data_IF_397231803525
#
_entry.id   IF_397231803525
#
_cell.length_a   1.000
_cell.length_b   1.000
_cell.length_c   1.000
_cell.angle_alpha   90.00
_cell.angle_beta   90.00
_cell.angle_gamma   90.00
#
_symmetry.space_group_name_H-M   'P 1'
#
loop_
_entity.id
_entity.type
_entity.pdbx_description
1 polymer ?
#
# COMPACT_ATOMS: atom_id res chain seq x y z
N UNK A 1 -61.66 -44.87 -39.99
CA UNK A 1 -61.41 -43.23 -40.05
C UNK A 1 -60.58 -43.23 -38.74
N UNK A 2 -60.07 -43.68 -38.19
CA UNK A 2 -58.70 -44.00 -37.46
C UNK A 2 -57.05 -43.88 -37.72
N UNK A 3 -56.88 -44.58 -38.73
CA UNK A 3 -55.90 -44.15 -39.04
C UNK A 3 -54.89 -42.90 -39.58
N UNK A 4 -55.54 -41.73 -39.41
CA UNK A 4 -54.82 -40.91 -40.39
C UNK A 4 -54.95 -39.66 -38.83
N UNK A 5 -55.00 -40.02 -37.64
CA UNK A 5 -55.28 -38.50 -36.63
C UNK A 5 -53.95 -39.30 -35.75
N UNK A 6 -53.47 -40.57 -35.97
CA UNK A 6 -51.90 -40.70 -35.16
C UNK A 6 -51.06 -40.45 -35.64
N UNK A 7 -50.57 -39.66 -36.98
CA UNK A 7 -49.31 -39.07 -37.42
C UNK A 7 -49.46 -37.51 -37.20
N UNK A 8 -50.67 -37.27 -36.95
CA UNK A 8 -51.04 -35.87 -37.18
C UNK A 8 -50.83 -35.54 -35.32
N UNK A 9 -51.06 -36.05 -34.71
CA UNK A 9 -50.98 -35.79 -33.19
C UNK A 9 -49.39 -36.09 -32.67
N UNK A 10 -48.57 -36.62 -33.49
CA UNK A 10 -47.30 -37.31 -33.10
C UNK A 10 -46.36 -36.20 -33.66
N UNK A 11 -46.78 -35.39 -34.81
CA UNK A 11 -46.04 -33.97 -35.35
C UNK A 11 -46.91 -32.77 -34.45
N UNK A 12 -47.90 -33.25 -33.50
CA UNK A 12 -48.12 -31.80 -32.82
C UNK A 12 -47.52 -32.02 -31.56
N UNK A 13 -47.16 -33.19 -31.01
CA UNK A 13 -46.34 -33.27 -29.94
C UNK A 13 -44.64 -32.93 -30.41
N UNK A 14 -44.48 -33.79 -31.47
CA UNK A 14 -43.10 -32.83 -31.64
C UNK A 14 -42.70 -31.55 -31.71
N UNK A 15 -43.58 -30.77 -32.69
CA UNK A 15 -43.60 -29.29 -32.39
C UNK A 15 -43.90 -28.59 -31.78
N UNK A 16 -44.87 -29.21 -30.72
CA UNK A 16 -44.71 -28.73 -29.36
C UNK A 16 -43.97 -28.73 -27.87
N UNK A 17 -43.03 -30.16 -28.57
CA UNK A 17 -41.95 -30.16 -27.68
C UNK A 17 -40.56 -29.57 -28.00
N UNK A 18 -40.40 -29.62 -29.49
CA UNK A 18 -39.25 -28.58 -30.07
C UNK A 18 -39.55 -27.22 -29.52
N UNK A 19 -40.83 -26.18 -29.59
CA UNK A 19 -41.43 -24.60 -29.18
C UNK A 19 -41.10 -25.17 -27.67
N UNK A 20 -41.80 -26.11 -26.84
CA UNK A 20 -41.32 -25.72 -25.32
C UNK A 20 -39.95 -25.86 -24.76
N UNK A 21 -38.68 -26.18 -25.67
CA UNK A 21 -37.44 -26.45 -25.73
C UNK A 21 -37.03 -24.84 -25.68
N UNK A 22 -37.84 -24.56 -27.27
CA UNK A 22 -36.61 -23.49 -27.40
C UNK A 22 -37.71 -22.33 -26.27
N UNK A 23 -38.41 -22.23 -25.93
CA UNK A 23 -39.11 -20.83 -25.20
C UNK A 23 -38.04 -20.78 -23.87
N UNK A 24 -37.45 -22.05 -22.87
CA UNK A 24 -36.86 -21.91 -21.87
C UNK A 24 -35.74 -21.48 -21.83
N UNK A 25 -35.24 -20.45 -21.07
CA UNK A 25 -33.95 -19.95 -20.71
C UNK A 25 -33.51 -19.57 -19.75
N UNK A 26 -32.26 -19.95 -19.16
CA UNK A 26 -31.67 -20.41 -18.18
C UNK A 26 -30.86 -19.13 -17.84
N UNK A 27 -31.05 -18.15 -16.98
CA UNK A 27 -30.32 -17.02 -16.34
C UNK A 27 -29.49 -17.93 -15.44
N UNK A 28 -28.17 -17.48 -15.72
CA UNK A 28 -27.08 -17.74 -14.54
C UNK A 28 -27.03 -17.15 -13.42
N UNK A 29 -26.38 -17.63 -12.38
CA UNK A 29 -26.44 -16.94 -11.09
C UNK A 29 -25.14 -15.35 -11.69
N UNK A 30 -25.63 -14.25 -10.80
CA UNK A 30 -25.00 -12.74 -11.44
C UNK A 30 -25.37 -12.68 -12.15
N UNK A 31 -26.16 -12.92 -12.96
CA UNK A 31 -26.54 -12.37 -14.63
C UNK A 31 -27.98 -12.17 -14.52
N UNK A 32 -28.20 -10.65 -15.30
CA UNK A 32 -29.46 -9.89 -15.44
C UNK A 32 -29.59 -10.30 -16.89
N UNK A 33 -30.88 -10.67 -17.24
CA UNK A 33 -31.55 -10.86 -18.65
C UNK A 33 -32.30 -9.94 -19.28
N UNK A 34 -31.90 -9.53 -20.41
CA UNK A 34 -32.64 -8.18 -21.30
C UNK A 34 -33.35 -9.01 -22.30
N UNK A 35 -34.65 -8.60 -21.87
CA UNK A 35 -35.58 -8.85 -23.42
C UNK A 35 -35.93 -8.17 -24.76
N UNK A 36 -35.42 -8.39 -26.02
CA UNK A 36 -35.84 -7.84 -26.82
C UNK A 36 -36.93 -8.80 -28.04
N UNK A 37 -38.22 -7.60 -27.78
CA UNK A 37 -39.30 -7.86 -29.03
C UNK A 37 -38.85 -7.60 -30.04
N UNK A 38 -39.09 -7.88 -31.66
CA UNK A 38 -39.31 -7.41 -32.82
C UNK A 38 -40.39 -6.26 -32.98
N UNK A 39 -41.29 -6.81 -31.94
CA UNK A 39 -42.68 -6.23 -32.30
C UNK A 39 -42.90 -5.12 -31.30
N UNK A 40 -42.03 -5.06 -30.33
CA UNK A 40 -42.11 -3.85 -28.76
C UNK A 40 -40.96 -3.25 -28.31
N UNK A 41 -39.76 -3.92 -28.77
CA UNK A 41 -38.37 -3.36 -29.00
C UNK A 41 -37.97 -3.97 -27.44
N UNK A 42 -36.80 -3.37 -26.76
CA UNK A 42 -36.57 -3.61 -25.93
C UNK A 42 -37.75 -3.31 -24.53
N UNK A 43 -37.76 -4.86 -23.74
CA UNK A 43 -38.71 -4.85 -22.58
C UNK A 43 -37.95 -3.64 -21.68
N UNK A 44 -38.51 -3.41 -20.62
CA UNK A 44 -38.55 -2.80 -19.14
C UNK A 44 -37.69 -3.14 -18.33
N UNK A 45 -38.66 -4.39 -18.07
CA UNK A 45 -38.53 -5.91 -17.31
C UNK A 45 -37.02 -6.38 -17.19
N UNK A 46 -36.42 -6.67 -16.32
CA UNK A 46 -35.11 -7.44 -16.57
C UNK A 46 -35.45 -8.80 -16.26
N UNK A 47 -35.09 -10.34 -16.91
CA UNK A 47 -34.73 -11.56 -16.00
C UNK A 47 -34.15 -11.53 -15.13
N UNK A 48 -34.67 -12.17 -13.49
CA UNK A 48 -33.18 -12.53 -12.55
C UNK A 48 -32.48 -13.73 -12.93
N UNK A 49 -32.32 -14.13 -11.91
CA UNK A 49 -31.47 -15.22 -12.36
C UNK A 49 -32.28 -16.68 -11.87
N UNK A 50 -32.38 -17.72 -12.83
CA UNK A 50 -33.43 -18.35 -12.86
C UNK A 50 -34.19 -19.42 -14.30
N UNK A 51 -34.60 -19.84 -13.96
CA UNK A 51 -35.28 -20.19 -15.42
C UNK A 51 -36.86 -19.74 -15.56
N UNK A 52 -36.59 -19.54 -17.23
CA UNK A 52 -37.45 -18.30 -17.53
C UNK A 52 -38.08 -19.09 -19.08
N UNK A 53 -39.49 -19.01 -19.20
CA UNK A 53 -40.83 -19.49 -20.25
C UNK A 53 -40.87 -18.01 -21.04
N UNK A 54 -39.64 -18.38 -22.15
CA UNK A 54 -40.26 -17.06 -22.97
C UNK A 54 -40.70 -17.18 -24.34
N UNK A 55 -41.52 -16.40 -25.33
CA UNK A 55 -41.72 -16.60 -26.37
C UNK A 55 -40.09 -16.86 -27.55
N UNK A 56 -40.65 -18.30 -28.12
CA UNK A 56 -39.30 -18.15 -29.18
C UNK A 56 -38.83 -17.10 -30.29
N UNK A 57 -40.06 -15.95 -30.44
CA UNK A 57 -39.92 -14.62 -30.80
C UNK A 57 -39.01 -13.68 -30.66
N UNK A 58 -38.97 -13.92 -28.63
CA UNK A 58 -38.07 -12.99 -28.18
C UNK A 58 -36.49 -13.47 -28.29
N UNK A 59 -35.87 -12.49 -28.41
CA UNK A 59 -34.04 -12.50 -27.74
C UNK A 59 -33.94 -12.15 -25.95
N UNK A 60 -33.33 -12.56 -25.67
CA UNK A 60 -32.56 -12.84 -24.62
C UNK A 60 -31.37 -12.18 -24.63
N UNK A 61 -30.60 -11.42 -23.91
CA UNK A 61 -28.82 -10.47 -23.74
C UNK A 61 -28.99 -10.93 -22.62
N UNK A 62 -27.75 -11.65 -21.86
CA UNK A 62 -27.33 -11.54 -20.35
C UNK A 62 -26.02 -10.56 -20.30
N UNK A 63 -26.46 -9.63 -19.28
CA UNK A 63 -25.75 -8.73 -18.86
C UNK A 63 -24.73 -9.61 -16.93
N UNK A 64 -23.53 -9.59 -17.15
CA UNK A 64 -23.07 -9.73 -15.74
C UNK A 64 -23.34 -8.57 -14.66
N UNK A 65 -24.01 -9.19 -13.88
CA UNK A 65 -24.21 -7.96 -12.75
C UNK A 65 -23.17 -8.29 -11.24
N UNK A 66 -22.46 -9.63 -11.30
CA UNK A 66 -21.81 -10.01 -10.65
C UNK A 66 -20.34 -9.00 -10.71
N UNK A 67 -19.20 -9.06 -9.38
CA UNK A 67 -18.13 -8.37 -9.71
C UNK A 67 -17.08 -9.25 -10.81
N UNK A 68 -17.58 -8.82 -12.09
CA UNK A 68 -15.92 -8.59 -13.16
C UNK A 68 -14.67 -8.02 -12.92
N UNK A 69 -13.48 -8.96 -13.56
CA UNK A 69 -12.36 -8.29 -13.41
C UNK A 69 -12.04 -8.02 -14.80
N UNK A 70 -11.62 -6.71 -15.51
CA UNK A 70 -10.92 -6.63 -16.52
C UNK A 70 -9.21 -6.31 -16.38
N UNK A 71 -8.11 -7.39 -17.22
CA UNK A 71 -7.49 -7.19 -17.12
C UNK A 71 -6.44 -6.97 -18.06
N UNK A 72 -5.88 -5.90 -18.36
CA UNK A 72 -4.70 -5.51 -19.35
C UNK A 72 -3.52 -5.47 -18.87
N UNK A 73 -2.69 -6.98 -19.02
CA UNK A 73 -1.28 -6.68 -18.64
C UNK A 73 -0.66 -7.45 -19.58
N UNK A 74 0.52 -7.36 -19.44
CA UNK A 74 1.55 -7.88 -20.26
C UNK A 74 2.23 -9.37 -20.38
N UNK A 75 1.96 -9.75 -18.59
CA UNK A 75 2.11 -10.77 -18.47
C UNK A 75 0.77 -11.65 -18.46
N UNK A 76 0.52 -13.13 -19.32
CA UNK A 76 -0.32 -13.83 -19.51
C UNK A 76 -0.67 -14.48 -17.74
N UNK A 77 0.22 -14.43 -17.15
CA UNK A 77 -0.69 -15.28 -15.98
C UNK A 77 -1.08 -14.01 -14.48
N UNK A 78 -1.41 -12.69 -15.46
CA UNK A 78 -1.88 -12.05 -14.52
C UNK A 78 -3.72 -12.46 -15.36
N UNK A 79 -3.57 -12.83 -16.08
CA UNK A 79 -5.44 -13.47 -17.17
C UNK A 79 -5.92 -12.30 -18.00
N UNK A 80 -4.40 -12.06 -18.81
CA UNK A 80 -4.58 -11.60 -20.04
C UNK A 80 -4.76 -12.49 -20.99
N UNK A 81 -5.49 -12.55 -22.42
CA UNK A 81 -5.00 -13.46 -23.37
C UNK A 81 -3.77 -13.39 -23.66
N UNK A 82 -4.05 -11.65 -24.46
CA UNK A 82 -2.80 -11.01 -25.09
C UNK A 82 -1.77 -10.33 -24.56
N UNK A 83 -0.65 -9.47 -24.74
CA UNK A 83 -0.37 -8.39 -24.19
C UNK A 83 -1.20 -7.02 -24.79
N UNK A 84 -1.95 -6.73 -23.38
CA UNK A 84 -2.89 -5.41 -23.77
C UNK A 84 -1.96 -4.28 -22.53
N UNK A 85 -1.20 -4.40 -21.69
CA UNK A 85 -0.36 -3.77 -21.42
C UNK A 85 -0.36 -2.14 -22.45
N UNK A 86 -0.58 -0.85 -21.91
CA UNK A 86 -0.56 0.02 -22.64
C UNK A 86 0.46 1.21 -22.24
N UNK A 87 0.72 2.48 -22.65
CA UNK A 87 1.63 2.98 -22.35
C UNK A 87 0.68 4.33 -22.09
N UNK A 88 1.28 4.74 -20.93
CA UNK A 88 0.78 6.22 -20.36
C UNK A 88 2.04 7.27 -19.87
N UNK A 89 1.27 8.27 -20.52
CA UNK A 89 2.18 10.11 -20.03
C UNK A 89 2.05 10.18 -18.23
N UNK A 90 3.44 10.56 -17.85
CA UNK A 90 3.67 11.38 -16.66
C UNK A 90 3.94 12.68 -16.44
N UNK A 91 3.67 13.16 -15.26
CA UNK A 91 3.88 14.56 -15.02
C UNK A 91 5.88 15.08 -15.18
N UNK A 92 6.25 14.40 -15.74
CA UNK A 92 7.26 14.31 -16.21
C UNK A 92 8.05 14.19 -17.47
N UNK A 93 7.03 14.35 -18.42
CA UNK A 93 7.45 13.61 -19.80
C UNK A 93 7.68 12.69 -19.95
N UNK A 94 7.73 11.58 -19.28
CA UNK A 94 8.07 10.11 -19.47
C UNK A 94 6.65 9.31 -19.97
N UNK A 95 7.08 8.46 -20.81
CA UNK A 95 6.08 7.35 -21.28
C UNK A 95 6.56 6.35 -20.43
N UNK A 96 5.51 5.39 -20.21
CA UNK A 96 5.76 4.11 -19.50
C UNK A 96 4.88 3.37 -19.49
N UNK A 97 5.51 2.05 -19.78
CA UNK A 97 3.76 0.93 -19.98
C UNK A 97 3.76 0.16 -18.65
N UNK A 98 2.62 0.23 -18.97
CA UNK A 98 2.07 -0.36 -17.30
C UNK A 98 0.67 -1.63 -17.77
N UNK A 99 0.63 -2.74 -16.72
CA UNK A 99 -0.81 -3.41 -16.53
C UNK A 99 -1.66 -2.88 -15.50
N UNK A 100 -2.56 -3.78 -15.94
CA UNK A 100 -4.11 -2.51 -15.22
C UNK A 100 -4.76 -3.42 -14.95
N UNK A 101 -5.55 -3.03 -13.92
CA UNK A 101 -6.69 -4.46 -13.49
C UNK A 101 -7.67 -3.42 -13.17
N UNK A 102 -9.25 -3.25 -13.78
CA UNK A 102 -10.20 -3.01 -13.14
C UNK A 102 -11.46 -4.54 -12.68
N UNK A 103 -11.97 -4.00 -11.29
CA UNK A 103 -12.78 -4.66 -11.15
C UNK A 103 -14.14 -3.91 -11.06
N UNK A 104 -15.31 -4.45 -11.70
CA UNK A 104 -16.60 -3.85 -12.43
C UNK A 104 -17.87 -4.67 -12.05
N UNK A 105 -18.63 -3.88 -11.98
CA UNK A 105 -20.22 -5.08 -12.43
C UNK A 105 -21.11 -3.82 -13.28
N UNK A 106 -22.07 -4.50 -14.28
CA UNK A 106 -23.40 -3.54 -14.46
C UNK A 106 -24.20 -3.47 -13.32
N UNK A 107 -24.90 -2.04 -13.46
CA UNK A 107 -25.90 -2.11 -12.65
C UNK A 107 -27.02 -2.47 -12.95
N UNK A 108 -27.86 -3.49 -12.17
CA UNK A 108 -29.36 -4.05 -12.67
C UNK A 108 -29.87 -3.15 -12.92
N UNK A 109 -30.09 -1.65 -12.64
CA UNK A 109 -31.05 -0.98 -12.67
C UNK A 109 -31.18 0.21 -13.85
N UNK A 110 -30.32 -0.02 -14.48
CA UNK A 110 -29.72 0.84 -16.00
C UNK A 110 -29.32 0.10 -16.79
N UNK A 111 -29.09 -1.39 -16.89
CA UNK A 111 -28.42 -2.37 -17.83
C UNK A 111 -29.62 -2.29 -18.99
N UNK A 112 -30.83 -2.12 -18.94
CA UNK A 112 -31.50 -1.83 -20.06
C UNK A 112 -31.34 -0.73 -20.82
N UNK A 113 -30.54 0.63 -19.94
CA UNK A 113 -31.06 1.49 -21.01
C UNK A 113 -29.07 1.71 -21.53
N UNK A 114 -28.24 0.93 -20.39
CA UNK A 114 -27.00 0.78 -21.55
C UNK A 114 -27.12 0.08 -22.78
N UNK A 115 -27.86 -1.06 -22.59
CA UNK A 115 -28.77 -2.03 -23.61
C UNK A 115 -28.74 -1.38 -25.10
N UNK A 116 -29.74 -0.15 -24.79
CA UNK A 116 -30.46 0.57 -25.72
C UNK A 116 -29.48 1.55 -26.14
N UNK A 117 -28.55 2.02 -25.42
CA UNK A 117 -27.33 3.46 -25.80
C UNK A 117 -26.71 2.39 -26.84
N UNK A 118 -26.33 1.04 -26.83
CA UNK A 118 -25.03 0.50 -27.31
C UNK A 118 -25.77 -0.66 -27.93
N UNK A 119 -26.66 -0.19 -29.16
CA UNK A 119 -27.35 -0.24 -30.15
C UNK A 119 -27.43 -2.23 -29.79
N UNK A 120 -28.01 -2.42 -28.84
CA UNK A 120 -28.01 -4.18 -28.50
C UNK A 120 -27.10 -4.89 -28.24
N UNK A 121 -25.73 -4.55 -28.05
CA UNK A 121 -24.20 -4.88 -27.66
C UNK A 121 -24.33 -5.95 -26.58
N UNK A 122 -23.47 -7.00 -26.06
CA UNK A 122 -23.99 -7.90 -25.31
C UNK A 122 -22.52 -7.01 -24.47
N UNK A 123 -22.14 -7.24 -22.91
CA UNK A 123 -21.96 -6.99 -22.16
C UNK A 123 -20.43 -7.03 -22.23
N UNK A 124 -20.15 -7.91 -22.73
CA UNK A 124 -18.61 -8.33 -22.92
C UNK A 124 -17.74 -7.36 -24.02
N UNK A 125 -18.74 -7.59 -24.94
CA UNK A 125 -18.59 -6.61 -26.22
C UNK A 125 -19.00 -5.00 -26.15
N UNK A 126 -19.22 -4.91 -24.88
CA UNK A 126 -19.19 -3.22 -24.69
C UNK A 126 -17.74 -2.66 -23.80
N UNK A 127 -17.69 -3.73 -22.86
CA UNK A 127 -16.00 -3.91 -22.44
C UNK A 127 -14.69 -3.78 -23.62
N UNK A 128 -15.08 -4.80 -24.68
CA UNK A 128 -14.35 -5.10 -25.48
C UNK A 128 -14.05 -3.75 -26.08
N UNK A 129 -15.35 -3.40 -26.85
CA UNK A 129 -14.81 -2.55 -28.15
C UNK A 129 -15.18 -0.54 -27.67
N UNK A 130 -15.23 -0.40 -26.57
CA UNK A 130 -16.39 0.78 -25.87
C UNK A 130 -15.10 1.12 -24.85
N UNK A 131 -15.08 0.26 -23.73
CA UNK A 131 -14.54 0.43 -22.50
C UNK A 131 -13.11 0.17 -22.71
N UNK A 132 -11.94 -0.34 -23.00
CA UNK A 132 -11.24 -0.82 -22.82
C UNK A 132 -10.24 0.36 -23.71
N UNK A 133 -10.18 1.16 -24.77
CA UNK A 133 -10.13 2.04 -25.57
C UNK A 133 -10.27 3.19 -24.46
N UNK A 134 -11.29 3.65 -24.18
CA UNK A 134 -11.46 4.68 -23.65
C UNK A 134 -10.96 4.86 -21.76
N UNK A 135 -10.84 3.50 -21.28
CA UNK A 135 -10.31 3.35 -20.00
C UNK A 135 -8.46 3.52 -20.12
N UNK A 136 -8.01 2.70 -21.11
CA UNK A 136 -6.16 3.47 -21.84
C UNK A 136 -6.37 5.13 -22.15
N UNK A 137 -7.26 5.59 -22.51
CA UNK A 137 -7.15 6.86 -22.10
C UNK A 137 -7.44 7.91 -21.10
N UNK A 138 -8.63 7.59 -20.45
CA UNK A 138 -8.69 7.69 -18.73
C UNK A 138 -7.98 7.53 -17.91
N UNK A 139 -6.87 6.53 -18.07
CA UNK A 139 -5.66 6.40 -17.08
C UNK A 139 -4.61 7.13 -17.14
N UNK A 140 -4.60 7.03 -18.68
CA UNK A 140 -3.13 8.32 -19.22
C UNK A 140 -3.54 9.78 -18.55
N UNK A 141 -4.65 10.35 -19.28
CA UNK A 141 -5.24 11.69 -18.68
C UNK A 141 -4.73 11.60 -17.29
N UNK A 142 -5.12 11.00 -16.21
CA UNK A 142 -5.06 10.78 -14.49
C UNK A 142 -3.58 10.86 -14.34
N UNK A 143 -2.93 9.87 -14.89
CA UNK A 143 -1.37 9.79 -14.17
C UNK A 143 -0.19 10.72 -14.87
N UNK A 144 -0.88 11.91 -15.61
CA UNK A 144 -0.38 13.42 -16.08
C UNK A 144 -0.10 14.08 -14.73
N UNK A 145 -0.78 13.62 -13.38
CA UNK A 145 -0.72 14.26 -12.00
C UNK A 145 0.43 13.67 -11.34
N UNK A 146 0.94 12.47 -12.17
CA UNK A 146 1.79 11.72 -11.11
C UNK A 146 3.31 12.05 -11.82
N UNK A 147 4.04 11.89 -11.39
CA UNK A 147 5.61 11.54 -11.61
C UNK A 147 5.77 9.83 -11.71
N UNK A 148 6.78 9.99 -12.89
CA UNK A 148 7.17 8.43 -13.31
C UNK A 148 7.81 7.67 -11.97
N UNK A 149 8.43 8.50 -10.79
CA UNK A 149 8.73 7.78 -9.85
C UNK A 149 7.46 7.33 -8.59
N UNK A 150 6.68 8.30 -8.74
CA UNK A 150 5.27 7.61 -8.12
C UNK A 150 4.39 6.68 -8.01
N UNK A 151 4.76 6.59 -9.42
CA UNK A 151 3.78 4.96 -10.50
C UNK A 151 4.76 4.25 -9.85
N UNK A 152 5.95 4.41 -10.15
CA UNK A 152 7.11 3.09 -9.88
C UNK A 152 7.36 2.30 -8.83
N UNK A 153 7.36 3.70 -7.82
CA UNK A 153 7.94 3.08 -6.53
C UNK A 153 6.91 3.82 -5.45
N UNK A 154 6.28 5.25 -6.25
CA UNK A 154 5.75 5.80 -4.66
C UNK A 154 4.34 5.25 -4.02
N UNK A 155 3.66 5.99 -3.51
CA UNK A 155 2.07 5.50 -3.21
C UNK A 155 1.23 5.28 -4.07
N UNK A 156 1.20 4.07 -4.68
CA UNK A 156 0.36 3.44 -5.37
C UNK A 156 -1.03 3.55 -4.76
N UNK A 157 -1.19 3.35 -3.66
CA UNK A 157 -2.65 3.18 -2.70
C UNK A 157 -3.52 4.66 -2.97
N UNK A 158 -2.69 5.28 -3.16
CA UNK A 158 -3.27 6.67 -3.38
C UNK A 158 -3.61 7.30 -4.96
N UNK A 159 -2.85 7.16 -5.65
CA UNK A 159 -2.79 6.70 -7.35
C UNK A 159 -4.29 5.63 -7.75
N UNK A 160 -3.68 4.39 -7.12
CA UNK A 160 -5.33 3.73 -7.51
C UNK A 160 -6.90 3.84 -7.29
N UNK A 161 -6.77 4.41 -5.79
CA UNK A 161 -8.18 5.33 -5.30
C UNK A 161 -8.53 6.63 -6.15
N UNK A 162 -7.32 7.03 -6.47
CA UNK A 162 -7.58 8.47 -7.21
C UNK A 162 -8.07 8.12 -8.73
N UNK A 163 -7.90 7.05 -9.05
CA UNK A 163 -7.92 6.49 -10.47
C UNK A 163 -9.37 6.04 -10.63
N UNK A 164 -9.64 4.92 -9.25
CA UNK A 164 -11.09 3.82 -8.99
C UNK A 164 -12.17 5.58 -8.66
N UNK A 165 -11.97 6.38 -7.99
CA UNK A 165 -12.75 7.55 -8.10
C UNK A 165 -13.42 8.29 -9.75
N UNK A 166 -12.02 8.07 -9.83
CA UNK A 166 -12.75 9.27 -11.28
C UNK A 166 -13.30 8.32 -12.56
N UNK A 167 -12.44 7.18 -12.65
CA UNK A 167 -13.26 6.15 -13.64
C UNK A 167 -14.59 5.42 -13.21
N UNK A 168 -14.86 5.33 -11.55
CA UNK A 168 -16.37 5.00 -10.74
C UNK A 168 -17.30 6.03 -11.56
N UNK A 169 -16.66 7.84 -11.39
CA UNK A 169 -17.71 8.70 -11.81
C UNK A 169 -18.11 8.86 -13.33
N UNK A 170 -16.80 8.59 -14.22
CA UNK A 170 -17.25 8.69 -15.60
C UNK A 170 -18.04 7.57 -16.09
N UNK A 171 -17.82 6.65 -15.48
CA UNK A 171 -18.13 5.35 -16.33
C UNK A 171 -19.60 5.00 -15.80
N UNK A 172 -19.86 5.04 -14.78
CA UNK A 172 -21.33 4.79 -13.98
C UNK A 172 -22.27 5.94 -15.01
N UNK A 173 -22.10 6.92 -15.26
CA UNK A 173 -22.44 8.10 -16.54
C UNK A 173 -22.77 7.53 -17.37
N UNK A 174 -21.62 7.06 -18.63
CA UNK A 174 -21.36 6.71 -19.68
C UNK A 174 -21.79 5.21 -20.04
N UNK A 175 -21.51 4.71 -19.05
CA UNK A 175 -21.48 3.25 -19.52
C UNK A 175 -22.87 2.13 -18.77
N UNK A 176 -23.16 2.61 -17.61
CA UNK A 176 -23.77 2.23 -16.77
C UNK A 176 -23.04 1.17 -16.12
N UNK A 177 -21.77 0.98 -16.08
CA UNK A 177 -21.11 0.27 -15.07
C UNK A 177 -20.59 0.72 -13.83
N UNK A 178 -20.05 0.21 -12.57
CA UNK A 178 -19.55 0.45 -11.36
C UNK A 178 -18.51 0.12 -11.22
N UNK A 179 -17.67 0.53 -10.76
CA UNK A 179 -15.99 0.49 -10.97
C UNK A 179 -15.70 0.54 -9.32
N UNK A 180 -15.55 -0.95 -9.07
CA UNK A 180 -15.44 -1.15 -7.38
C UNK A 180 -13.83 -1.02 -7.17
N UNK A 181 -12.66 -1.49 -7.96
CA UNK A 181 -11.70 -1.20 -7.89
C UNK A 181 -11.07 -0.66 -9.15
N UNK A 182 -9.85 -0.15 -9.39
CA UNK A 182 -9.00 -0.04 -10.43
C UNK A 182 -7.61 0.48 -10.04
N UNK A 183 -6.73 -0.84 -10.58
CA UNK A 183 -5.48 -0.61 -9.92
C UNK A 183 -4.60 -0.93 -10.97
N UNK A 184 -3.01 -0.39 -10.52
CA UNK A 184 -1.99 -0.32 -11.61
C UNK A 184 -1.34 -1.78 -10.75
N UNK A 185 -0.64 -2.48 -12.01
CA UNK A 185 -0.50 -4.01 -11.39
C UNK A 185 0.70 -4.21 -11.34
N UNK A 186 1.70 -3.89 -12.59
CA UNK A 186 3.02 -3.61 -13.02
C UNK A 186 3.22 -2.81 -13.97
N UNK A 187 4.68 -2.13 -13.74
CA UNK A 187 4.84 -0.85 -14.50
C UNK A 187 6.00 -1.53 -15.48
N UNK A 188 6.32 -1.07 -16.66
CA UNK A 188 7.36 -1.75 -17.73
C UNK A 188 7.88 -0.45 -18.27
N UNK A 189 9.72 -0.19 -17.57
CA UNK A 189 9.53 0.99 -18.01
C UNK A 189 10.79 0.44 -19.28
N UNK A 190 11.49 0.91 -20.27
CA UNK A 190 11.92 0.85 -21.20
C UNK A 190 13.65 0.48 -20.94
N UNK A 191 14.71 0.34 -21.36
CA UNK A 191 16.06 0.07 -20.65
C UNK A 191 16.34 1.57 -20.32
N UNK A 192 16.29 2.35 -21.37
CA UNK A 192 16.79 3.75 -21.46
C UNK A 192 16.58 4.06 -19.71
N UNK A 193 14.94 4.05 -19.58
CA UNK A 193 14.21 4.77 -18.46
C UNK A 193 14.25 3.77 -17.12
N UNK A 194 14.80 2.41 -17.44
CA UNK A 194 15.30 1.37 -16.18
C UNK A 194 16.21 2.07 -15.48
N UNK A 195 17.70 2.33 -16.27
CA UNK A 195 18.96 2.73 -15.93
C UNK A 195 18.69 4.09 -15.51
N UNK A 196 18.24 5.12 -16.18
CA UNK A 196 17.63 6.36 -15.66
C UNK A 196 17.34 6.34 -13.96
N UNK A 197 16.27 5.67 -13.88
CA UNK A 197 15.57 5.50 -12.43
C UNK A 197 16.99 4.51 -11.44
N UNK A 198 17.34 3.46 -12.14
CA UNK A 198 18.08 2.51 -10.96
C UNK A 198 19.50 4.12 -10.55
N UNK A 199 20.12 4.99 -11.74
CA UNK A 199 20.77 6.04 -11.24
C UNK A 199 19.89 6.88 -10.45
N UNK A 200 18.89 7.02 -10.63
CA UNK A 200 18.35 8.30 -9.49
C UNK A 200 17.85 7.54 -8.07
N UNK A 201 18.17 6.13 -8.03
CA UNK A 201 17.17 5.82 -6.72
C UNK A 201 18.45 5.41 -6.20
N UNK A 202 20.11 5.47 -6.78
CA UNK A 202 21.27 4.80 -6.25
C UNK A 202 21.85 6.37 -5.53
N UNK A 203 21.79 7.67 -6.58
CA UNK A 203 22.03 8.74 -5.74
C UNK A 203 21.13 9.12 -4.72
N UNK A 204 19.82 8.83 -4.93
CA UNK A 204 19.11 9.17 -3.50
C UNK A 204 19.32 8.75 -2.26
N UNK A 205 19.62 7.10 -2.65
CA UNK A 205 20.13 6.20 -1.55
C UNK A 205 21.63 6.94 -0.99
N UNK A 206 22.50 7.18 -1.76
CA UNK A 206 23.82 7.52 -1.46
C UNK A 206 23.18 9.02 -0.89
N UNK A 207 22.55 9.95 -1.26
CA UNK A 207 22.24 11.60 -0.22
C UNK A 207 22.06 10.92 0.83
N UNK A 208 20.73 10.23 1.23
CA UNK A 208 20.34 9.82 2.19
C UNK A 208 21.61 8.80 3.29
N UNK A 209 21.99 8.42 2.98
CA UNK A 209 23.42 7.66 3.74
C UNK A 209 24.35 8.99 3.94
N UNK A 210 24.56 9.82 3.33
CA UNK A 210 25.33 10.78 3.43
C UNK A 210 24.55 12.30 4.48
N UNK A 211 23.08 12.40 4.87
CA UNK A 211 22.64 13.03 5.91
C UNK A 211 22.93 12.11 6.99
N UNK A 212 22.41 10.92 7.10
CA UNK A 212 22.75 9.50 8.22
C UNK A 212 23.86 10.09 8.66
N UNK A 213 25.09 9.75 8.20
CA UNK A 213 26.25 10.10 8.47
C UNK A 213 26.30 11.51 9.41
N UNK A 214 25.83 12.37 8.04
CA UNK A 214 26.26 13.92 9.36
C UNK A 214 25.32 14.04 10.63
N UNK A 215 24.17 13.20 10.11
CA UNK A 215 23.35 13.28 11.62
C UNK A 215 24.36 12.65 12.74
N UNK A 216 24.90 11.43 12.34
CA UNK A 216 25.43 10.47 13.61
C UNK A 216 26.66 10.98 13.89
N UNK A 217 27.31 11.75 13.34
CA UNK A 217 28.55 12.51 13.23
C UNK A 217 27.60 14.30 14.42
N UNK A 218 27.22 14.54 13.90
CA UNK A 218 26.48 15.61 14.72
C UNK A 218 26.22 14.85 16.24
N UNK A 219 25.36 14.25 16.35
CA UNK A 219 25.13 13.76 17.94
C UNK A 219 26.09 12.77 18.41
N UNK A 220 26.96 12.19 18.09
CA UNK A 220 28.51 11.87 18.60
C UNK A 220 29.14 12.97 19.12
N UNK A 221 29.14 14.12 18.19
CA UNK A 221 30.48 15.46 18.83
C UNK A 221 29.07 16.05 19.80
N UNK A 222 27.86 16.22 19.76
CA UNK A 222 26.65 16.42 21.16
C UNK A 222 27.58 15.62 22.19
N UNK A 223 27.52 14.54 21.66
CA UNK A 223 27.69 13.44 22.97
C UNK A 223 28.50 13.55 23.52
N UNK A 224 30.01 13.82 23.06
CA UNK A 224 31.76 14.05 23.68
C UNK A 224 31.41 15.34 24.15
N UNK A 225 30.40 16.71 23.91
CA UNK A 225 30.60 17.75 24.86
C UNK A 225 30.15 17.85 26.11
N UNK A 226 28.59 16.83 25.80
CA UNK A 226 28.03 16.92 27.14
C UNK A 226 28.43 15.83 28.29
N UNK A 227 29.65 14.79 27.69
CA UNK A 227 30.41 14.06 28.43
C UNK A 227 31.03 15.19 29.02
N UNK A 228 31.90 15.39 28.21
CA UNK A 228 32.95 16.91 28.92
C UNK A 228 32.32 17.07 29.82
N UNK A 229 31.30 17.87 29.65
CA UNK A 229 30.27 19.14 30.68
C UNK A 229 30.37 18.34 31.57
N UNK A 230 29.80 17.21 32.00
CA UNK A 230 29.71 15.92 32.92
C UNK A 230 30.76 15.96 34.19
N UNK A 231 32.02 15.54 33.28
CA UNK A 231 33.12 15.10 33.73
C UNK A 231 33.60 16.15 34.42
N UNK A 232 33.65 17.32 33.70
CA UNK A 232 34.08 18.90 34.19
C UNK A 232 33.10 18.93 35.50
N UNK A 233 31.53 18.79 35.45
CA UNK A 233 30.54 19.11 36.85
C UNK A 233 31.21 17.79 37.88
N UNK A 234 31.23 16.66 37.66
CA UNK A 234 31.78 16.09 38.35
C UNK A 234 32.92 15.93 39.38
N UNK A 235 33.85 16.83 38.67
CA UNK A 235 35.64 17.43 39.22
C UNK A 235 35.01 18.23 40.04
N UNK A 236 34.27 19.46 39.68
CA UNK A 236 34.08 20.11 40.85
C UNK A 236 33.00 20.12 41.82
N UNK A 237 32.38 19.28 41.63
CA UNK A 237 31.31 18.77 42.85
C UNK A 237 32.48 17.82 44.01
N UNK A 238 33.52 17.44 43.34
CA UNK A 238 34.25 16.33 44.11
C UNK A 238 34.99 17.43 45.14
N UNK A 239 35.64 18.30 44.14
CA UNK A 239 36.58 19.32 45.04
C UNK A 239 36.32 19.84 46.05
N UNK A 240 34.36 20.47 45.34
CA UNK A 240 33.70 21.16 46.62
C UNK A 240 33.81 19.97 48.09
N UNK A 241 32.92 18.76 47.58
CA UNK A 241 32.55 18.09 48.37
C UNK A 241 34.01 17.58 49.44
N UNK A 242 35.36 17.82 48.69
CA UNK A 242 36.80 18.09 49.24
C UNK A 242 37.07 19.19 50.09
N UNK A 243 36.64 20.43 49.49
CA UNK A 243 36.82 21.24 50.47
C UNK A 243 35.74 21.45 52.06
N UNK A 244 34.67 21.27 51.76
CA UNK A 244 33.56 21.30 52.55
C UNK A 244 34.12 19.64 54.03
N UNK A 245 34.45 18.49 53.50
CA UNK A 245 34.86 17.60 54.16
C UNK A 245 35.82 18.35 55.13
N UNK A 246 37.05 19.27 54.28
CA UNK A 246 38.17 19.37 54.95
C UNK A 246 37.82 20.77 55.81
N UNK A 247 37.33 21.41 55.88
CA UNK A 247 36.32 22.17 56.47
C UNK A 247 35.91 21.87 57.70
N UNK A 248 34.88 21.24 57.44
CA UNK A 248 34.36 20.36 58.50
C UNK A 248 35.54 19.94 59.74
N UNK A 249 36.44 18.80 59.15
CA UNK A 249 37.57 18.51 59.75
C UNK A 249 38.08 19.18 60.62
N UNK A 250 38.67 20.23 60.25
CA UNK A 250 39.34 21.64 60.46
C UNK A 250 38.59 22.26 61.31
N UNK A 251 37.43 22.77 61.14
CA UNK A 251 36.28 23.15 62.52
C UNK A 251 36.32 22.07 63.45
N UNK A 252 36.11 21.03 63.73
CA UNK A 252 36.32 20.17 64.39
C UNK A 252 37.56 19.32 65.43
N UNK A 253 38.81 20.04 64.25
CA UNK A 253 40.02 19.64 65.68
C UNK A 253 40.16 20.96 66.48
N UNK A 254 39.90 20.59 67.86
CA UNK A 254 39.97 21.14 68.67
C UNK A 254 41.73 20.64 69.95
N UNK A 255 42.39 21.52 70.33
CA UNK A 255 43.31 21.37 70.84
C UNK A 255 43.69 19.90 71.76
N UNK A 256 42.21 19.60 72.53
CA UNK A 256 41.75 18.33 73.41
C UNK A 256 41.66 17.35 71.85
N UNK A 257 41.17 17.59 71.29
CA UNK A 257 41.34 16.31 69.90
C UNK A 257 42.94 16.09 69.87
N UNK A 258 43.53 16.81 69.23
CA UNK A 258 45.18 16.85 68.84
C UNK A 258 45.78 16.54 70.28
N UNK A 259 45.61 16.55 71.47
CA UNK A 259 46.17 16.37 72.18
C UNK A 259 45.48 14.62 72.50
N UNK A 260 44.39 13.79 72.78
CA UNK A 260 43.98 13.05 72.90
C UNK A 260 44.20 11.71 71.65
N UNK A 261 44.20 12.51 70.33
CA UNK A 261 44.87 11.72 69.16
C UNK A 261 46.38 11.41 69.31
N UNK A 262 47.09 12.35 69.60
CA UNK A 262 48.82 12.24 70.37
C UNK A 262 48.98 10.79 71.69
N UNK A 263 48.20 11.29 72.07
CA UNK A 263 47.94 10.13 73.24
C UNK A 263 48.15 8.53 72.82
N UNK A 264 47.03 8.59 72.23
CA UNK A 264 46.72 7.48 71.51
C UNK A 264 48.05 6.47 70.48
N UNK A 265 48.48 7.70 69.89
CA UNK A 265 49.28 7.57 68.49
C UNK A 265 50.60 7.03 69.85
N UNK A 266 50.68 7.27 70.87
CA UNK A 266 52.20 7.60 72.18
C UNK A 266 51.86 6.04 72.69
N UNK A 267 50.56 5.66 73.08
CA UNK A 267 50.03 4.07 73.35
C UNK A 267 50.34 3.22 72.27
N UNK A 268 50.09 3.61 71.31
CA UNK A 268 49.97 2.38 70.13
C UNK A 268 51.64 2.40 69.69
N UNK A 269 52.11 3.24 69.39
CA UNK A 269 53.99 3.45 68.44
C UNK A 269 54.55 4.15 69.89
N UNK A 270 54.73 3.86 70.49
CA UNK A 270 55.76 4.21 71.89
C UNK A 270 56.16 5.64 71.95
N UNK A 271 56.59 6.24 72.87
CA UNK A 271 57.07 7.55 72.44
C UNK A 271 59.08 7.61 72.79
N UNK A 272 59.13 8.77 71.19
CA UNK A 272 60.38 9.27 71.18
C UNK A 272 60.20 10.68 71.62
N UNK A 273 61.10 11.01 72.27
CA UNK A 273 61.72 11.94 73.09
C UNK A 273 63.46 12.00 72.22
N UNK A 274 63.51 13.12 71.99
CA UNK A 274 64.36 13.70 70.95
C UNK A 274 65.24 14.92 71.27
N UNK A 275 66.04 14.72 72.10
CA UNK A 275 66.89 16.16 72.53
C UNK A 275 68.42 16.34 71.12
N UNK A 276 68.19 17.56 70.55
CA UNK A 276 69.49 17.42 70.00
C UNK A 276 68.69 17.62 68.57
N UNK A 277 69.72 18.02 67.58
CA UNK A 277 69.39 18.88 66.26
C UNK A 277 69.89 17.87 65.24
N UNK A 278 69.85 16.46 65.60
CA UNK A 278 69.94 15.31 64.10
C UNK A 278 69.06 14.20 64.57
N UNK A 279 68.27 14.85 63.95
CA UNK A 279 67.40 13.57 63.85
C UNK A 279 67.63 12.05 62.86
N UNK A 280 67.87 10.86 63.55
CA UNK A 280 67.96 10.12 62.26
C UNK A 280 66.85 8.79 62.71
N UNK A 281 65.65 8.84 61.87
CA UNK A 281 64.40 8.15 62.09
C UNK A 281 65.10 6.59 61.80
N UNK A 282 64.94 5.27 62.77
CA UNK A 282 65.41 4.40 62.18
C UNK A 282 63.63 3.67 62.46
N UNK A 283 63.78 3.52 61.50
CA UNK A 283 62.45 2.42 61.42
C UNK A 283 62.40 1.07 61.77
N UNK A 284 62.22 1.00 63.17
CA UNK A 284 61.96 -0.78 63.93
C UNK A 284 60.80 -1.39 63.53
N UNK A 285 60.08 -2.09 61.99
CA UNK A 285 59.63 -2.32 61.89
C UNK A 285 60.06 -4.01 61.96
N UNK A 286 60.33 -4.20 63.07
CA UNK A 286 60.79 -5.66 63.40
C UNK A 286 59.96 -7.20 64.51
N UNK A 287 58.89 -7.50 63.91
CA UNK A 287 57.99 -8.46 64.07
C UNK A 287 56.81 -8.48 64.09
#
# INVERSE_FOLDING_TARGET
MKKGLLPIILVVAIVGGVFTVKSCKLIGTGKTGIVYNYKDGVQKETLQPGIHFISPLKKVKEFSTSNEILVMSKDKRDGSKDDDSFKVATSDDASIAISFQMSYRYNPDTVVDTYKKFRGMDGDDIVDSRIKPVLKSKISEITTDYSMMDIYSGNRSKINSDITKYLNKDFTEKYGIEVLDASIIDVHPDDKLKTAIDNRVTALQEKQQAEAEQQKVKVQKETEKIQAETDAQIQITKANAEAESNRVISSSITDELIRMKEAEARLKFGWVTTTGANTVVTDNSGK
#
